data_IF_155411839255
#
_entry.id   IF_155411839255
#
_cell.length_a   1.000
_cell.length_b   1.000
_cell.length_c   1.000
_cell.angle_alpha   90.00
_cell.angle_beta   90.00
_cell.angle_gamma   90.00
#
_symmetry.space_group_name_H-M   'P 1'
#
loop_
_entity.id
_entity.type
_entity.pdbx_description
1 polymer ?
#
# COMPACT_ATOMS: atom_id res chain seq x y z
N UNK A 1 -13.79 -3.40 -5.33
CA UNK A 1 -14.84 -3.88 -4.27
C UNK A 1 -14.78 -3.55 -2.95
N UNK A 2 -15.73 -3.38 -2.86
CA UNK A 2 -15.80 -2.62 -1.25
C UNK A 2 -16.07 -3.89 0.06
N UNK A 3 -14.71 -3.92 0.74
CA UNK A 3 -14.50 -5.12 1.75
C UNK A 3 -15.40 -4.59 2.79
N UNK A 4 -16.36 -5.42 3.63
CA UNK A 4 -16.44 -5.61 4.74
C UNK A 4 -15.76 -6.05 5.82
N UNK A 5 -15.17 -4.93 6.68
CA UNK A 5 -14.08 -5.23 7.40
C UNK A 5 -15.06 -6.75 8.64
N UNK A 6 -16.26 -6.61 8.85
CA UNK A 6 -16.73 -7.57 9.73
C UNK A 6 -16.59 -9.13 8.99
N UNK A 7 -16.52 -8.80 7.89
CA UNK A 7 -16.68 -10.43 6.86
C UNK A 7 -15.09 -10.73 6.35
N UNK A 8 -13.87 -9.62 6.64
CA UNK A 8 -13.14 -9.94 6.21
C UNK A 8 -12.12 -11.11 7.22
N UNK A 9 -11.57 -11.81 6.40
CA UNK A 9 -10.73 -13.14 7.36
C UNK A 9 -9.60 -12.33 8.45
N UNK A 10 -9.87 -12.98 9.41
CA UNK A 10 -8.67 -12.57 10.47
C UNK A 10 -8.24 -13.43 10.78
N UNK A 11 -6.77 -13.39 11.56
CA UNK A 11 -6.15 -13.70 12.29
C UNK A 11 -5.65 -13.40 13.58
N UNK A 12 -5.44 -13.60 14.79
CA UNK A 12 -4.78 -13.05 16.20
C UNK A 12 -3.57 -14.14 16.71
N UNK A 13 -2.79 -13.97 17.19
CA UNK A 13 -1.40 -14.50 18.01
C UNK A 13 -1.10 -13.52 18.97
N UNK A 14 -0.91 -13.88 20.55
CA UNK A 14 -0.36 -13.35 21.48
C UNK A 14 -1.36 -11.87 21.65
N UNK A 15 -2.07 -11.53 21.40
CA UNK A 15 -2.28 -10.24 21.33
C UNK A 15 -2.63 -9.79 19.91
N UNK A 16 -2.11 -9.44 18.95
CA UNK A 16 -2.26 -8.94 17.78
C UNK A 16 -3.47 -9.96 17.42
N UNK A 17 -3.94 -9.10 16.47
CA UNK A 17 -5.16 -9.08 15.66
C UNK A 17 -5.67 -8.58 14.75
N UNK A 18 -5.20 -9.33 13.41
CA UNK A 18 -5.42 -8.41 12.38
C UNK A 18 -6.95 -8.77 11.04
N UNK A 19 -7.13 -8.01 10.59
CA UNK A 19 -8.28 -8.48 9.39
C UNK A 19 -7.51 -8.33 8.56
N UNK A 20 -7.82 -9.42 7.37
CA UNK A 20 -7.07 -9.72 6.16
C UNK A 20 -7.59 -9.19 4.98
N UNK A 21 -7.54 -7.55 4.59
CA UNK A 21 -8.34 -6.57 3.88
C UNK A 21 -8.23 -6.99 2.35
N UNK A 22 -6.40 -7.08 1.95
CA UNK A 22 -6.66 -7.38 0.95
C UNK A 22 -6.70 -8.91 0.54
N UNK A 23 -6.77 -9.77 1.05
CA UNK A 23 -7.58 -11.01 0.88
C UNK A 23 -8.92 -11.24 0.48
N UNK A 24 -9.63 -10.18 1.44
CA UNK A 24 -11.31 -10.26 1.24
C UNK A 24 -11.17 -9.25 0.29
N UNK A 25 -10.72 -8.43 -0.27
CA UNK A 25 -10.85 -7.71 -1.45
C UNK A 25 -10.22 -8.01 -3.02
N UNK A 26 -9.45 -9.68 -2.78
CA UNK A 26 -9.34 -10.25 -3.82
C UNK A 26 -7.34 -9.67 -4.36
N UNK A 27 -7.37 -8.78 -4.28
CA UNK A 27 -5.59 -8.08 -4.38
C UNK A 27 -4.45 -9.17 -3.95
N UNK A 28 -3.38 -9.20 -5.13
CA UNK A 28 -2.75 -10.32 -4.50
C UNK A 28 -1.16 -9.68 -4.53
N UNK A 29 -1.15 -8.52 -4.94
CA UNK A 29 0.49 -8.05 -5.15
C UNK A 29 1.18 -7.30 -4.20
N UNK A 30 0.48 -7.22 -3.06
CA UNK A 30 0.73 -6.35 -1.66
C UNK A 30 -0.53 -7.16 -0.92
N UNK A 31 -0.02 -7.07 0.67
CA UNK A 31 -0.67 -7.70 1.93
C UNK A 31 -1.36 -5.93 2.23
N UNK A 32 -2.48 -6.05 2.88
CA UNK A 32 -3.44 -4.94 3.18
C UNK A 32 -3.88 -5.36 4.58
N UNK A 33 -3.65 -4.91 5.76
CA UNK A 33 -3.94 -5.62 6.95
C UNK A 33 -4.31 -4.72 7.55
N UNK A 34 -5.92 -4.26 8.42
CA UNK A 34 -5.95 -3.54 9.51
C UNK A 34 -5.70 -4.31 11.32
N UNK A 35 -4.60 -4.23 11.72
CA UNK A 35 -4.20 -5.05 13.08
C UNK A 35 -4.84 -3.93 14.15
N UNK A 36 -4.51 -4.65 14.90
CA UNK A 36 -5.16 -4.29 16.68
C UNK A 36 -4.27 -5.06 17.70
N UNK A 37 -3.61 -4.15 18.38
CA UNK A 37 -2.59 -4.54 19.43
C UNK A 37 -3.07 -4.79 20.43
N UNK A 38 -3.47 -5.45 21.04
CA UNK A 38 -3.65 -5.20 22.96
C UNK A 38 -2.72 -4.58 24.03
N UNK A 39 -3.36 -4.13 25.09
CA UNK A 39 -2.30 -3.64 25.73
C UNK A 39 -1.27 -4.83 26.64
N UNK A 40 0.23 -4.59 26.61
CA UNK A 40 1.53 -5.53 26.56
C UNK A 40 2.08 -6.55 26.01
N UNK A 41 1.14 -6.28 24.73
CA UNK A 41 1.43 -7.22 23.43
C UNK A 41 2.35 -6.80 22.66
N UNK A 42 2.80 -7.57 21.32
CA UNK A 42 4.09 -7.32 20.48
C UNK A 42 3.82 -7.83 19.36
N UNK A 43 4.04 -6.82 18.00
CA UNK A 43 3.37 -7.56 16.52
C UNK A 43 4.01 -8.59 16.65
N UNK A 44 5.07 -8.56 16.59
CA UNK A 44 5.73 -10.00 15.97
C UNK A 44 7.58 -10.39 16.79
N UNK A 45 8.04 -11.09 16.63
CA UNK A 45 9.89 -11.30 16.82
C UNK A 45 10.23 -10.17 15.84
N UNK A 46 11.17 -9.23 16.27
CA UNK A 46 12.04 -8.22 15.81
C UNK A 46 12.87 -8.78 14.12
N UNK A 47 12.20 -8.18 13.42
CA UNK A 47 12.71 -8.71 11.94
C UNK A 47 12.59 -8.35 10.69
N UNK A 48 13.44 -8.34 9.36
CA UNK A 48 13.52 -7.60 8.47
C UNK A 48 13.43 -8.59 7.13
N UNK A 49 13.39 -8.18 5.85
CA UNK A 49 12.73 -8.90 4.60
C UNK A 49 14.00 -8.21 3.82
N UNK A 50 14.49 -9.48 3.17
CA UNK A 50 15.61 -8.81 2.03
C UNK A 50 15.16 -8.51 1.02
N UNK A 51 13.59 -9.15 0.07
CA UNK A 51 13.04 -8.59 -0.93
C UNK A 51 11.16 -7.97 -0.99
N UNK A 52 11.02 -7.83 0.27
CA UNK A 52 9.72 -7.16 0.36
C UNK A 52 9.61 -5.90 1.13
N UNK A 53 8.95 -4.53 0.53
CA UNK A 53 8.92 -3.30 1.32
C UNK A 53 7.97 -3.09 2.22
N UNK A 54 7.92 -2.93 3.37
CA UNK A 54 7.18 -2.84 4.58
C UNK A 54 6.88 -1.26 4.80
N UNK A 55 5.64 -1.04 5.36
CA UNK A 55 4.96 0.06 5.78
C UNK A 55 3.90 0.27 6.35
N UNK A 56 3.49 0.91 7.54
CA UNK A 56 2.64 0.69 8.77
C UNK A 56 2.30 2.46 8.93
N UNK A 57 0.78 2.72 8.83
CA UNK A 57 0.24 3.74 9.16
C UNK A 57 -0.84 3.84 10.66
N UNK A 58 -0.20 4.35 11.60
CA UNK A 58 -0.80 4.45 12.85
C UNK A 58 -2.03 5.21 12.58
N UNK A 59 -3.08 4.29 12.92
CA UNK A 59 -4.63 5.10 13.01
C UNK A 59 -4.96 5.74 14.42
N UNK A 60 -4.79 4.39 15.85
CA UNK A 60 -5.04 5.46 17.13
C UNK A 60 -4.24 4.43 18.11
N UNK A 61 -4.45 5.03 19.18
CA UNK A 61 -3.36 4.55 20.44
C UNK A 61 -1.87 5.32 20.54
N UNK A 62 -0.98 5.10 21.17
CA UNK A 62 0.61 4.69 20.52
C UNK A 62 1.09 3.59 20.69
N UNK A 63 1.78 3.41 19.87
CA UNK A 63 3.05 2.24 19.95
C UNK A 63 4.50 2.46 20.22
N UNK A 64 4.87 1.70 20.84
CA UNK A 64 6.90 1.84 20.70
C UNK A 64 7.29 0.67 19.72
N UNK A 65 7.53 1.54 18.50
CA UNK A 65 8.78 0.87 17.74
C UNK A 65 10.08 0.84 18.22
N UNK A 66 10.23 -0.72 18.09
CA UNK A 66 11.60 -1.18 18.37
C UNK A 66 12.75 -1.38 17.25
N UNK A 67 13.43 -0.90 17.07
CA UNK A 67 14.59 -0.77 15.69
C UNK A 67 15.78 -1.27 16.59
N UNK A 68 17.24 -1.32 15.24
CA UNK A 68 18.55 -0.80 15.50
C UNK A 68 18.73 0.17 15.83
N UNK A 69 17.89 1.23 16.11
CA UNK A 69 18.04 2.93 16.29
C UNK A 69 17.77 3.17 17.78
N UNK A 70 16.71 1.98 18.40
CA UNK A 70 16.30 1.79 19.92
C UNK A 70 14.92 1.90 19.71
N UNK A 71 14.67 2.84 20.52
CA UNK A 71 12.68 2.94 20.93
C UNK A 71 12.03 3.98 20.50
N UNK A 72 11.19 4.45 19.57
CA UNK A 72 10.69 5.48 19.23
C UNK A 72 9.14 5.14 19.11
N UNK A 73 8.57 6.49 20.15
CA UNK A 73 6.84 6.15 20.20
C UNK A 73 6.39 6.93 19.13
N UNK A 74 5.15 6.06 18.49
CA UNK A 74 4.44 6.10 17.37
C UNK A 74 3.50 6.72 17.69
N UNK A 75 2.75 7.89 16.78
CA UNK A 75 1.63 8.45 17.72
C UNK A 75 0.53 8.50 16.14
N UNK A 76 -0.42 8.36 16.70
CA UNK A 76 -1.75 8.50 14.96
C UNK A 76 -1.26 9.37 14.23
N UNK A 77 -1.36 9.21 12.89
CA UNK A 77 -1.04 9.90 11.95
C UNK A 77 0.57 9.95 11.43
N UNK A 78 1.39 8.98 12.15
CA UNK A 78 2.86 8.55 12.06
C UNK A 78 2.84 7.32 10.88
N UNK A 79 3.66 7.61 10.33
CA UNK A 79 4.37 6.24 9.27
C UNK A 79 5.31 5.83 9.49
N UNK A 80 5.32 4.30 8.99
CA UNK A 80 6.81 4.09 9.57
C UNK A 80 7.03 3.30 7.97
N UNK A 81 8.32 3.42 7.80
CA UNK A 81 8.66 2.27 6.13
C UNK A 81 10.00 2.07 6.43
N UNK A 82 10.07 0.52 5.90
CA UNK A 82 10.66 -0.46 5.62
C UNK A 82 11.26 -0.65 4.66
N UNK A 83 12.34 -0.24 3.80
CA UNK A 83 12.80 -0.80 2.37
C UNK A 83 13.30 -2.39 2.70
N UNK A 84 13.03 -3.29 1.66
CA UNK A 84 13.43 -4.74 1.48
C UNK A 84 14.96 -4.33 0.74
N UNK A 85 15.61 -5.45 1.97
CA UNK A 85 17.28 -5.77 1.56
C UNK A 85 17.70 -4.26 3.14
N UNK A 86 17.57 -3.78 3.83
CA UNK A 86 17.37 -2.55 4.49
C UNK A 86 17.74 -4.07 5.91
N UNK A 87 18.99 -3.99 6.80
CA UNK A 87 18.44 -5.03 7.60
C UNK A 87 18.34 -4.73 8.87
N UNK A 88 17.59 -3.51 9.08
CA UNK A 88 17.24 -2.72 10.24
C UNK A 88 15.85 -3.17 10.78
N UNK A 89 16.44 -4.57 11.64
CA UNK A 89 14.89 -5.46 12.15
C UNK A 89 14.22 -4.68 13.28
N UNK A 90 12.61 -4.87 13.03
CA UNK A 90 12.08 -4.07 13.57
C UNK A 90 10.73 -4.87 14.34
N UNK A 91 9.80 -4.44 14.90
CA UNK A 91 8.87 -4.70 15.67
C UNK A 91 7.98 -3.34 16.36
N UNK A 92 6.85 -3.73 16.13
CA UNK A 92 5.71 -3.12 17.43
C UNK A 92 5.91 -3.20 18.69
N UNK A 93 5.23 -2.86 19.83
CA UNK A 93 4.58 -2.76 21.03
C UNK A 93 4.05 -1.88 21.59
N UNK A 94 3.14 -2.25 22.26
CA UNK A 94 1.79 -1.38 22.83
C UNK A 94 2.36 -1.56 24.49
N UNK A 95 3.13 -0.59 24.89
CA UNK A 95 3.44 -0.42 26.42
C UNK A 95 2.13 0.68 26.89
N UNK A 96 1.54 0.86 26.69
CA UNK A 96 0.16 1.19 26.75
C UNK A 96 -0.93 0.81 27.59
N UNK A 97 -1.87 1.07 28.42
CA UNK A 97 -3.27 0.45 28.39
C UNK A 97 -4.44 0.73 27.84
N UNK A 98 -4.62 0.96 26.59
CA UNK A 98 -5.31 0.77 25.52
C UNK A 98 -4.77 0.35 24.26
N UNK A 99 -6.13 -0.16 23.50
CA UNK A 99 -5.25 -1.06 22.21
C UNK A 99 -4.90 -0.01 20.96
N UNK A 100 -3.53 -0.35 20.15
CA UNK A 100 -3.21 0.78 19.10
C UNK A 100 -3.78 -0.42 17.96
N UNK A 101 -3.79 0.71 17.16
CA UNK A 101 -4.64 0.03 15.81
C UNK A 101 -3.61 0.52 14.37
N UNK A 102 -3.50 0.09 13.15
CA UNK A 102 -2.81 0.92 12.15
C UNK A 102 -2.97 -0.19 10.91
N UNK A 103 -2.45 0.46 9.84
CA UNK A 103 -2.69 -0.28 8.54
C UNK A 103 -1.44 -0.87 8.61
N UNK A 104 -1.27 -2.07 7.80
CA UNK A 104 0.01 -2.36 7.38
C UNK A 104 -0.04 -2.74 5.82
N UNK A 105 1.31 -2.76 5.34
CA UNK A 105 0.96 -2.85 4.12
C UNK A 105 2.25 -3.33 3.88
N UNK A 106 2.58 -4.88 3.48
CA UNK A 106 3.44 -5.55 3.09
C UNK A 106 3.61 -5.93 1.74
N UNK A 107 4.82 -5.60 0.69
CA UNK A 107 4.77 -6.14 -0.58
C UNK A 107 4.80 -7.99 -0.66
N UNK A 108 4.55 -8.24 -1.45
CA UNK A 108 4.40 -9.70 -1.64
C UNK A 108 4.94 -10.09 -2.88
N UNK A 109 7.06 -10.71 -2.63
CA UNK A 109 7.46 -10.98 -3.73
C UNK A 109 8.07 -12.83 -3.41
N UNK A 110 8.33 -13.53 -4.38
CA UNK A 110 8.69 -14.27 -4.26
C UNK A 110 10.65 -14.69 -4.41
N UNK A 111 10.67 -15.74 -3.37
CA UNK A 111 12.04 -15.65 -2.45
C UNK A 111 12.73 -15.35 -1.11
N UNK A 112 11.29 -14.01 -0.86
CA UNK A 112 11.67 -13.13 0.19
C UNK A 112 12.26 -13.97 1.39
N UNK A 113 13.52 -13.84 2.35
CA UNK A 113 14.41 -14.04 3.27
C UNK A 113 13.60 -13.26 4.39
N UNK A 114 12.47 -13.40 5.16
CA UNK A 114 12.91 -12.73 6.84
C UNK A 114 13.74 -13.28 7.81
N UNK A 115 14.49 -11.99 8.23
CA UNK A 115 15.56 -12.61 8.71
C UNK A 115 15.62 -12.14 10.34
N UNK A 116 15.69 -13.06 11.66
CA UNK A 116 15.52 -12.83 13.06
C UNK A 116 16.75 -12.07 13.55
N UNK A 117 17.33 -10.74 13.34
CA UNK A 117 18.59 -10.98 13.79
C UNK A 117 18.88 -10.78 15.39
N UNK A 118 18.04 -11.22 15.98
CA UNK A 118 18.29 -11.04 17.67
C UNK A 118 18.39 -12.82 18.36
N UNK A 119 18.13 -13.42 17.19
CA UNK A 119 18.65 -15.08 17.19
C UNK A 119 18.79 -15.52 16.48
N UNK A 120 19.14 -15.12 15.29
CA UNK A 120 19.78 -15.25 13.95
C UNK A 120 19.24 -16.56 12.98
N UNK A 121 17.92 -16.43 13.73
CA UNK A 121 17.10 -17.52 12.79
C UNK A 121 16.33 -16.98 10.96
N UNK A 122 15.95 -17.51 10.14
CA UNK A 122 15.84 -16.69 8.89
C UNK A 122 14.37 -17.44 8.59
N UNK A 123 13.46 -17.15 8.00
CA UNK A 123 12.20 -17.70 7.25
C UNK A 123 12.84 -17.40 5.86
N UNK A 124 12.50 -18.71 5.15
CA UNK A 124 12.64 -18.51 3.64
C UNK A 124 11.35 -18.88 2.88
N UNK A 125 10.90 -18.41 2.59
CA UNK A 125 9.81 -18.47 1.46
C UNK A 125 10.58 -19.17 -0.28
N UNK A 126 10.55 -20.18 -0.43
CA UNK A 126 10.37 -20.24 -1.68
C UNK A 126 9.03 -20.40 -3.08
N UNK A 127 9.44 -21.11 -3.76
CA UNK A 127 8.38 -21.32 -4.97
C UNK A 127 6.99 -21.33 -4.48
N UNK A 128 7.09 -22.66 -3.80
CA UNK A 128 5.37 -23.33 -3.18
C UNK A 128 5.30 -23.81 -1.84
N UNK A 129 6.96 -23.62 -0.89
CA UNK A 129 7.12 -24.07 0.45
C UNK A 129 7.79 -22.71 1.04
N UNK A 130 7.51 -22.64 2.62
CA UNK A 130 7.86 -21.97 3.30
C UNK A 130 9.01 -22.86 4.21
N UNK A 131 10.39 -22.35 5.00
CA UNK A 131 10.59 -23.17 5.99
C UNK A 131 11.19 -21.93 7.17
N UNK A 132 11.24 -22.10 7.93
CA UNK A 132 12.49 -21.75 9.19
C UNK A 132 13.60 -22.38 9.52
N UNK A 133 14.76 -21.84 9.18
CA UNK A 133 16.05 -21.99 10.03
C UNK A 133 16.52 -21.52 10.67
N UNK A 134 17.26 -22.21 11.39
CA UNK A 134 18.27 -21.76 12.80
C UNK A 134 19.69 -20.90 11.85
N UNK A 135 20.80 -20.76 12.86
CA UNK A 135 21.94 -20.48 12.35
C UNK A 135 22.61 -21.50 11.83
N UNK A 136 22.90 -22.61 12.05
CA UNK A 136 23.64 -23.64 11.24
C UNK A 136 22.90 -23.80 9.53
N UNK A 137 21.43 -23.62 9.61
CA UNK A 137 20.68 -23.97 8.41
C UNK A 137 19.90 -24.94 8.63
N UNK A 138 19.85 -25.49 9.86
CA UNK A 138 18.88 -26.72 10.02
C UNK A 138 17.57 -26.26 10.37
N UNK A 139 16.40 -27.20 9.21
CA UNK A 139 15.28 -26.84 9.20
C UNK A 139 14.23 -26.97 10.60
N UNK A 140 13.85 -25.47 11.46
CA UNK A 140 13.27 -26.12 12.65
C UNK A 140 11.68 -26.29 12.03
N UNK A 141 11.23 -25.64 11.21
CA UNK A 141 9.43 -25.87 10.62
C UNK A 141 9.68 -25.51 9.44
N UNK A 142 7.95 -25.83 8.79
CA UNK A 142 7.84 -25.24 7.57
C UNK A 142 6.77 -25.90 6.73
N UNK A 143 5.99 -25.47 5.67
CA UNK A 143 5.06 -25.74 5.22
C UNK A 143 5.29 -25.46 3.90
N UNK A 144 3.42 -25.23 3.48
CA UNK A 144 3.14 -25.08 1.98
C UNK A 144 3.10 -23.44 2.11
N UNK A 145 3.46 -22.30 1.51
CA UNK A 145 2.95 -21.39 0.82
C UNK A 145 0.93 -21.50 0.59
N UNK A 146 0.55 -20.52 1.02
CA UNK A 146 -0.69 -19.84 0.75
C UNK A 146 -0.80 -19.65 -0.58
N UNK A 147 -2.05 -20.48 -1.01
CA UNK A 147 -2.53 -20.09 -2.71
C UNK A 147 -2.00 -18.80 -3.26
N UNK A 148 -2.41 -17.74 -2.72
CA UNK A 148 -2.65 -15.85 -3.08
C UNK A 148 -0.80 -15.84 -3.19
N UNK A 149 0.30 -16.54 -2.57
CA UNK A 149 1.53 -16.36 -3.14
C UNK A 149 2.30 -17.73 -4.00
N UNK A 150 1.59 -18.29 -4.39
CA UNK A 150 1.95 -18.79 -5.55
C UNK A 150 2.31 -19.17 -6.54
N UNK A 151 1.44 -17.99 -7.33
CA UNK A 151 1.61 -16.82 -8.59
C UNK A 151 2.25 -15.51 -8.48
N UNK A 152 2.59 -15.17 -7.52
CA UNK A 152 3.38 -13.46 -7.69
C UNK A 152 4.28 -12.80 -8.63
N UNK A 153 3.64 -12.09 -9.21
CA UNK A 153 5.06 -11.78 -10.42
C UNK A 153 5.72 -10.60 -9.26
N UNK A 154 7.19 -10.51 -9.60
CA UNK A 154 8.04 -9.33 -9.22
C UNK A 154 7.45 -8.10 -9.28
N UNK A 155 7.14 -7.00 -7.90
CA UNK A 155 6.63 -5.48 -8.22
C UNK A 155 8.06 -5.18 -8.88
N UNK A 156 8.03 -3.97 -9.29
CA UNK A 156 9.04 -2.85 -9.81
C UNK A 156 9.61 -2.63 -8.67
N UNK A 157 10.70 -3.11 -8.34
CA UNK A 157 11.39 -2.65 -7.14
C UNK A 157 13.02 -2.02 -7.55
N UNK A 158 13.70 -0.84 -7.26
CA UNK A 158 14.80 -0.72 -7.10
C UNK A 158 15.61 -1.36 -5.71
N UNK A 159 16.64 -2.58 -6.27
CA UNK A 159 17.44 -3.03 -5.04
C UNK A 159 17.85 -2.04 -4.14
N UNK A 160 18.06 -2.05 -2.71
CA UNK A 160 18.62 -1.83 -1.75
C UNK A 160 19.56 -0.86 -1.95
N UNK A 161 20.22 -0.10 -2.21
CA UNK A 161 21.35 0.74 -2.31
C UNK A 161 22.33 1.21 -1.50
N UNK A 162 21.92 1.43 -0.18
CA UNK A 162 22.24 1.35 1.36
C UNK A 162 22.40 2.76 1.41
N UNK A 163 21.46 4.01 0.80
CA UNK A 163 20.92 5.15 1.39
C UNK A 163 19.80 4.76 2.40
N UNK A 164 20.40 4.82 3.75
CA UNK A 164 19.40 4.74 4.70
C UNK A 164 18.45 6.65 4.60
N UNK A 165 17.02 6.48 4.34
CA UNK A 165 15.88 7.41 4.77
C UNK A 165 15.21 7.27 6.49
N UNK A 166 14.88 8.09 6.73
CA UNK A 166 13.91 8.49 8.04
C UNK A 166 13.22 7.44 7.83
N UNK A 167 13.07 6.29 8.37
CA UNK A 167 12.22 5.27 8.19
C UNK A 167 10.83 5.74 9.21
N UNK A 168 10.90 6.39 10.39
CA UNK A 168 9.73 7.34 10.83
C UNK A 168 9.82 8.44 10.27
N UNK A 169 8.28 8.97 9.77
CA UNK A 169 7.72 9.93 9.10
C UNK A 169 6.35 10.49 9.89
N UNK A 170 6.85 11.68 10.64
CA UNK A 170 5.60 12.01 11.65
C UNK A 170 4.78 12.74 10.75
N UNK A 171 3.80 12.76 11.43
CA UNK A 171 2.38 13.13 11.04
C UNK A 171 2.49 14.90 10.51
N UNK A 172 2.52 15.47 9.37
CA UNK A 172 2.49 16.49 9.15
C UNK A 172 3.85 17.28 8.56
N UNK A 173 4.58 16.23 8.79
CA UNK A 173 6.42 16.02 8.15
C UNK A 173 6.41 16.18 6.72
N UNK A 174 5.68 15.67 6.07
CA UNK A 174 5.74 15.24 4.95
C UNK A 174 5.04 15.98 4.37
N UNK A 175 5.27 17.40 3.26
CA UNK A 175 4.67 18.10 2.71
C UNK A 175 3.48 17.75 1.97
N UNK A 176 2.12 18.27 2.00
CA UNK A 176 1.11 18.25 0.92
C UNK A 176 1.32 19.00 -0.31
N UNK A 177 1.20 18.47 -1.36
CA UNK A 177 1.44 18.76 -2.70
C UNK A 177 0.13 18.60 -3.79
N UNK A 178 0.00 19.89 -3.90
CA UNK A 178 -1.51 20.01 -5.11
C UNK A 178 -1.10 18.83 -6.32
N UNK A 179 -2.23 18.13 -6.26
CA UNK A 179 -2.09 16.88 -7.61
C UNK A 179 -2.40 17.45 -8.88
N UNK A 180 -0.96 17.68 -9.53
CA UNK A 180 -0.82 18.53 -10.38
C UNK A 180 -1.14 17.16 -11.29
N UNK A 181 -2.31 16.86 -11.96
CA UNK A 181 -2.40 15.64 -13.24
C UNK A 181 -1.90 15.91 -14.03
N UNK A 182 -1.48 14.57 -14.20
CA UNK A 182 -0.60 14.65 -15.87
C UNK A 182 -1.31 14.37 -17.22
N UNK A 183 -2.92 14.37 -17.16
CA UNK A 183 -3.77 13.84 -18.22
C UNK A 183 -3.65 15.46 -19.37
N UNK A 184 -3.75 14.71 -20.91
CA UNK A 184 -3.75 15.95 -21.65
C UNK A 184 -4.98 17.24 -21.17
N UNK A 185 -4.77 18.29 -21.70
CA UNK A 185 -5.80 19.16 -20.97
C UNK A 185 -7.05 18.99 -20.67
N UNK A 186 -7.66 18.61 -21.88
CA UNK A 186 -8.86 18.48 -22.07
C UNK A 186 -9.42 17.91 -21.15
N UNK A 187 -8.61 16.76 -20.19
CA UNK A 187 -9.25 16.04 -18.97
C UNK A 187 -8.75 16.23 -17.83
N UNK A 188 -7.92 17.59 -17.58
CA UNK A 188 -7.38 17.89 -16.86
C UNK A 188 -8.17 18.59 -15.29
N UNK A 189 -9.35 18.84 -15.80
CA UNK A 189 -9.71 19.51 -14.76
C UNK A 189 -10.43 18.39 -13.55
N UNK A 190 -10.19 17.90 -12.52
CA UNK A 190 -10.75 17.36 -11.51
C UNK A 190 -11.22 18.00 -10.05
N UNK A 191 -11.05 19.30 -10.33
CA UNK A 191 -11.35 19.45 -8.99
C UNK A 191 -9.87 19.80 -8.21
N UNK A 192 -10.04 20.14 -6.75
CA UNK A 192 -8.74 20.08 -5.96
C UNK A 192 -8.73 19.30 -5.27
N UNK A 193 -7.49 18.73 -4.94
CA UNK A 193 -6.75 17.43 -4.35
C UNK A 193 -5.38 17.65 -4.30
N UNK A 194 -4.73 17.18 -3.16
CA UNK A 194 -3.31 17.26 -2.29
C UNK A 194 -3.00 16.23 -2.28
N UNK A 195 -1.93 15.79 -2.51
CA UNK A 195 -0.95 14.39 -2.34
C UNK A 195 -0.02 14.41 -1.12
N UNK A 196 -0.08 13.88 -0.16
CA UNK A 196 1.36 13.29 0.90
C UNK A 196 2.06 12.15 0.66
N UNK A 197 2.81 11.51 -0.30
CA UNK A 197 3.50 10.64 -0.48
C UNK A 197 4.47 9.89 0.09
N UNK A 198 4.14 9.36 1.18
CA UNK A 198 4.32 8.40 2.63
C UNK A 198 5.57 7.47 2.20
N UNK A 199 5.10 6.40 1.05
CA UNK A 199 6.08 5.63 0.67
C UNK A 199 7.80 6.43 -0.20
N UNK A 200 7.37 7.26 -0.79
CA UNK A 200 8.61 7.92 -1.51
C UNK A 200 8.79 8.62 -0.41
N UNK A 201 8.40 9.73 0.52
CA UNK A 201 9.11 9.97 1.28
C UNK A 201 10.23 8.95 2.00
N UNK A 202 9.99 7.58 2.82
CA UNK A 202 10.17 6.41 3.57
C UNK A 202 11.33 5.98 2.26
N UNK A 203 11.05 5.87 0.87
CA UNK A 203 12.35 5.50 0.35
C UNK A 203 11.89 4.00 -0.15
N UNK A 204 10.21 3.85 -0.18
CA UNK A 204 10.09 2.11 -0.62
C UNK A 204 9.61 2.67 -1.59
N UNK A 205 9.70 1.41 -2.74
CA UNK A 205 9.76 1.39 -4.19
C UNK A 205 8.86 0.68 -5.56
N UNK A 206 8.59 -0.78 -4.05
CA UNK A 206 7.70 -1.81 -4.75
C UNK A 206 6.13 -1.37 -4.49
N UNK A 207 5.39 -0.37 -3.99
CA UNK A 207 4.01 0.34 -3.94
C UNK A 207 4.25 1.11 -3.58
N UNK A 208 3.32 2.37 -4.33
CA UNK A 208 3.00 3.97 -3.62
C UNK A 208 2.15 3.69 -2.32
N UNK A 209 2.21 4.50 -1.24
CA UNK A 209 1.31 4.69 -0.16
C UNK A 209 1.23 5.63 0.23
N UNK A 210 0.40 6.78 0.31
CA UNK A 210 0.30 7.60 0.25
C UNK A 210 -1.35 8.37 0.40
N UNK A 211 -1.33 9.66 1.38
CA UNK A 211 -2.66 9.95 1.74
C UNK A 211 -2.95 11.64 0.38
N UNK A 212 -4.48 10.80 -0.02
CA UNK A 212 -4.93 11.95 -0.97
C UNK A 212 -5.83 12.95 0.34
N UNK A 213 -5.75 14.57 0.58
CA UNK A 213 -7.38 15.31 0.52
C UNK A 213 -7.92 15.95 -0.08
N UNK A 214 -8.99 15.10 -0.69
CA UNK A 214 -9.69 15.56 -1.68
C UNK A 214 -10.54 16.43 -1.06
N UNK A 215 -10.68 18.10 -1.60
CA UNK A 215 -11.19 18.74 -1.13
C UNK A 215 -13.04 18.75 -2.28
N UNK A 216 -13.53 19.89 -1.23
CA UNK A 216 -15.06 19.89 -1.86
C UNK A 216 -15.22 19.87 -3.34
N UNK A 217 -15.88 19.02 -4.60
CA UNK A 217 -15.74 19.12 -5.10
C UNK A 217 -14.84 18.39 -6.42
N UNK A 218 -13.79 17.56 -5.49
CA UNK A 218 -12.47 16.98 -6.26
C UNK A 218 -13.04 15.54 -6.74
N UNK A 219 -11.77 15.00 -7.58
CA UNK A 219 -12.00 13.93 -7.96
C UNK A 219 -10.70 13.18 -7.69
N UNK A 220 -10.68 12.25 -7.31
CA UNK A 220 -9.33 11.21 -7.47
C UNK A 220 -8.72 10.87 -8.57
N UNK A 221 -9.36 11.12 -9.60
CA UNK A 221 -8.97 10.62 -11.19
C UNK A 221 -10.18 10.65 -11.98
N UNK A 222 -9.76 10.49 -12.59
CA UNK A 222 -10.88 10.28 -14.15
C UNK A 222 -11.24 8.78 -14.01
N UNK A 223 -12.57 8.31 -14.09
CA UNK A 223 -13.07 6.64 -13.58
C UNK A 223 -12.02 5.87 -14.44
N UNK A 224 -11.62 4.82 -14.29
CA UNK A 224 -10.43 3.67 -14.89
C UNK A 224 -10.09 2.49 -14.15
N UNK A 225 -9.27 1.81 -14.76
CA UNK A 225 -8.82 0.96 -14.00
C UNK A 225 -7.41 -0.34 -14.72
N UNK A 226 -6.77 -0.51 -13.90
CA UNK A 226 -5.38 -0.99 -14.14
C UNK A 226 -5.28 -2.52 -14.89
N UNK A 227 -4.41 -2.42 -16.03
CA UNK A 227 -4.40 -3.89 -16.28
C UNK A 227 -3.34 -5.26 -15.51
N UNK A 228 -2.41 -4.40 -14.87
CA UNK A 228 -1.27 -4.46 -13.91
C UNK A 228 -1.05 -4.52 -12.72
N UNK A 229 -1.71 -3.35 -11.97
CA UNK A 229 -1.23 -2.54 -10.89
C UNK A 229 -2.81 -3.04 -10.09
N UNK A 230 -2.72 -3.44 -8.86
CA UNK A 230 -3.38 -3.56 -7.82
C UNK A 230 -3.83 -2.22 -6.86
N UNK A 231 -4.71 -2.17 -6.63
CA UNK A 231 -5.38 -1.22 -5.80
C UNK A 231 -5.78 -0.94 -4.82
N UNK A 232 -5.39 -0.60 -3.72
CA UNK A 232 -6.11 -0.55 -2.56
C UNK A 232 -6.57 1.19 -1.66
N UNK A 233 -8.04 1.36 -0.93
CA UNK A 233 -8.10 2.46 -0.68
C UNK A 233 -8.78 2.55 0.89
N UNK A 234 -8.75 3.25 1.93
CA UNK A 234 -8.82 2.97 2.82
C UNK A 234 -9.45 4.42 3.18
N UNK A 235 -10.77 4.75 3.63
CA UNK A 235 -10.91 5.97 4.16
C UNK A 235 -10.93 6.37 5.42
N UNK A 236 -9.78 7.25 6.04
CA UNK A 236 -9.97 7.94 6.72
C UNK A 236 -10.50 9.22 7.75
N UNK A 237 -10.82 10.03 6.81
CA UNK A 237 -11.61 11.04 7.53
C UNK A 237 -13.04 11.65 6.10
N UNK A 238 -13.41 12.26 6.55
CA UNK A 238 -14.85 12.45 5.37
C UNK A 238 -15.64 11.36 5.33
N UNK A 239 -16.60 11.74 4.21
CA UNK A 239 -17.28 11.07 3.04
C UNK A 239 -17.17 11.50 1.59
N UNK A 240 -16.97 10.15 1.14
CA UNK A 240 -16.75 10.10 -0.37
C UNK A 240 -18.17 9.45 -1.49
N UNK A 241 -18.07 9.92 -2.20
CA UNK A 241 -18.51 9.11 -3.30
C UNK A 241 -18.00 8.42 -4.43
N UNK A 242 -17.89 6.62 -3.99
CA UNK A 242 -17.10 5.98 -4.90
C UNK A 242 -18.17 6.16 -6.24
N UNK A 243 -17.53 5.82 -7.25
CA UNK A 243 -18.15 5.79 -8.76
C UNK A 243 -17.56 4.29 -9.31
N UNK A 244 -18.55 3.15 -9.38
CA UNK A 244 -17.93 2.66 -10.27
C UNK A 244 -18.72 1.85 -10.86
N UNK A 245 -18.63 0.30 -11.82
CA UNK A 245 -19.80 -0.12 -12.66
C UNK A 245 -20.48 -0.19 -12.34
N UNK A 246 -20.88 -0.42 -10.88
CA UNK A 246 -22.38 -0.54 -10.50
C UNK A 246 -23.41 0.86 -9.81
N UNK A 247 -22.40 1.71 -10.13
CA UNK A 247 -23.05 3.03 -10.11
C UNK A 247 -22.22 3.71 -8.88
N UNK A 248 -23.27 5.08 -8.97
CA UNK A 248 -22.43 5.69 -7.09
C UNK A 248 -22.68 5.29 -5.91
N UNK A 249 -21.80 4.71 -4.62
CA UNK A 249 -22.41 4.57 -3.65
C UNK A 249 -21.48 5.57 -2.54
N UNK A 250 -21.87 6.09 -1.35
CA UNK A 250 -21.32 7.05 -0.14
C UNK A 250 -20.27 5.88 0.28
N UNK A 251 -19.54 6.24 0.78
CA UNK A 251 -18.43 4.96 1.81
C UNK A 251 -17.91 6.46 3.07
N UNK A 252 -17.44 6.15 4.07
CA UNK A 252 -17.08 6.82 5.12
C UNK A 252 -16.26 6.93 5.55
N UNK A 253 -15.31 6.72 7.03
CA UNK A 253 -14.34 6.62 7.60
C UNK A 253 -14.57 5.11 8.23
N UNK A 254 -13.69 4.19 7.67
CA UNK A 254 -13.24 3.02 8.15
C UNK A 254 -13.83 2.14 7.16
N UNK A 255 -14.13 2.39 5.80
CA UNK A 255 -14.78 1.70 4.75
C UNK A 255 -13.21 1.50 3.83
N UNK A 256 -13.12 0.44 3.38
CA UNK A 256 -11.91 -0.23 2.74
C UNK A 256 -12.92 -0.57 1.47
N UNK A 257 -11.97 -0.25 -0.09
CA UNK A 257 -11.91 -0.88 -1.12
C UNK A 257 -10.69 -1.45 -1.92
N UNK A 258 -10.79 -2.62 -2.51
CA UNK A 258 -10.16 -2.94 -3.58
C UNK A 258 -9.86 -3.10 -4.90
N UNK A 259 -9.39 -2.98 -5.79
CA UNK A 259 -9.88 -2.77 -7.01
C UNK A 259 -8.07 -3.86 -7.97
N UNK A 260 -8.93 -5.56 -7.85
CA UNK A 260 -7.49 -6.17 -8.38
C UNK A 260 -7.24 -5.75 -9.56
N UNK A 261 -5.81 -5.99 -10.35
CA UNK A 261 -5.37 -5.77 -11.24
C UNK A 261 -6.24 -6.49 -12.50
N UNK A 262 -6.54 -6.12 -13.56
CA UNK A 262 -6.76 -6.91 -14.96
C UNK A 262 -8.37 -7.05 -14.47
N UNK A 263 -8.89 -6.27 -13.50
CA UNK A 263 -10.64 -6.55 -13.32
C UNK A 263 -11.05 -5.05 -13.82
N UNK A 264 -11.59 -5.40 -14.90
CA UNK A 264 -12.58 -4.21 -15.62
C UNK A 264 -13.77 -3.31 -14.86
N UNK A 265 -13.28 -3.36 -13.40
CA UNK A 265 -14.54 -2.32 -12.64
C UNK A 265 -13.30 -0.92 -12.49
N UNK A 266 -14.20 0.01 -13.37
CA UNK A 266 -13.01 1.46 -13.18
C UNK A 266 -14.25 2.02 -12.13
N UNK A 267 -13.11 2.99 -11.72
CA UNK A 267 -13.48 3.42 -10.59
C UNK A 267 -12.75 4.80 -10.27
N UNK A 268 -13.40 6.25 -9.43
CA UNK A 268 -12.76 7.24 -8.92
C UNK A 268 -13.59 7.46 -7.80
N UNK A 269 -13.30 8.20 -6.86
CA UNK A 269 -13.80 8.51 -6.05
C UNK A 269 -14.32 10.32 -5.96
N UNK A 270 -15.38 11.10 -5.71
CA UNK A 270 -15.80 12.22 -5.90
C UNK A 270 -16.17 12.63 -4.22
N UNK A 271 -16.11 14.05 -3.71
CA UNK A 271 -16.06 14.70 -2.90
C UNK A 271 -17.15 15.39 -2.94
N UNK A 272 -18.82 15.16 -2.77
CA UNK A 272 -19.64 15.54 -3.12
C UNK A 272 -20.19 16.06 -1.83
N UNK A 273 -19.39 16.40 -0.25
CA UNK A 273 -19.40 17.23 0.33
C UNK A 273 -18.94 18.53 1.24
N UNK A 274 -19.03 19.31 1.82
CA UNK A 274 -19.02 20.24 1.99
C UNK A 274 -17.26 20.42 3.26
N UNK A 275 -16.64 19.33 3.12
CA UNK A 275 -15.43 19.38 4.08
C UNK A 275 -14.69 18.52 3.12
N UNK A 276 -13.17 18.91 3.18
CA UNK A 276 -12.11 17.82 2.88
C UNK A 276 -12.65 16.03 3.64
N UNK A 277 -12.66 15.53 2.74
CA UNK A 277 -11.86 14.07 2.72
C UNK A 277 -10.25 13.38 2.94
N UNK A 278 -10.07 12.65 3.52
CA UNK A 278 -8.76 12.01 3.67
C UNK A 278 -8.98 10.87 3.39
N UNK A 279 -8.11 10.21 2.66
CA UNK A 279 -7.94 9.18 1.86
C UNK A 279 -6.32 8.36 2.09
N UNK A 280 -6.58 6.88 2.27
CA UNK A 280 -5.41 6.73 2.33
C UNK A 280 -5.24 5.33 1.45
N UNK A 281 -4.12 5.89 0.56
CA UNK A 281 -4.42 5.09 -0.88
C UNK A 281 -3.02 4.34 -1.19
N UNK A 282 -2.95 2.93 -1.65
CA UNK A 282 -1.95 2.19 -1.91
C UNK A 282 -2.02 1.59 -3.51
N UNK A 283 -0.94 1.71 -3.97
CA UNK A 283 -0.96 1.16 -5.54
C UNK A 283 0.53 0.35 -5.75
N UNK A 284 -0.29 -0.82 -6.31
CA UNK A 284 1.28 -1.36 -6.62
C UNK A 284 2.13 -0.74 -7.90
N UNK A 285 3.62 -1.13 -7.99
CA UNK A 285 4.48 -0.43 -8.79
C UNK A 285 4.87 -1.63 -9.83
N UNK A 286 4.24 -1.66 -10.79
CA UNK A 286 5.30 -2.12 -11.85
C UNK A 286 6.05 -1.54 -12.96
N UNK A 287 6.68 -2.34 -13.78
CA UNK A 287 7.79 -1.37 -15.00
C UNK A 287 6.74 -1.13 -15.96
N UNK A 288 6.07 -1.62 -16.20
CA UNK A 288 4.71 -1.80 -17.10
C UNK A 288 3.14 -2.02 -16.52
N UNK A 289 2.28 -0.77 -17.34
CA UNK A 289 0.76 -0.44 -16.80
C UNK A 289 -0.04 -0.27 -18.19
N UNK A 290 -1.07 -0.88 -18.13
CA UNK A 290 -2.04 0.17 -19.00
C UNK A 290 -3.62 0.36 -18.08
N UNK A 291 -4.18 1.74 -17.95
CA UNK A 291 -5.49 2.29 -17.64
C UNK A 291 -6.33 2.42 -19.07
N UNK A 292 -7.32 2.05 -18.78
CA UNK A 292 -8.45 1.84 -19.44
C UNK A 292 -9.99 2.83 -18.76
N UNK A 293 -10.16 3.72 -19.59
CA UNK A 293 -10.81 4.95 -19.52
C UNK A 293 -12.51 4.65 -20.30
N UNK A 294 -13.38 3.95 -19.12
CA UNK A 294 -14.89 3.48 -20.07
C UNK A 294 -15.36 4.64 -20.32
N UNK A 295 -15.59 6.07 -20.01
CA UNK A 295 -16.52 6.89 -20.44
C UNK A 295 -16.42 8.17 -21.50
N UNK A 296 -14.47 8.04 -21.72
CA UNK A 296 -14.21 8.66 -22.09
C UNK A 296 -13.13 8.41 -23.67
N UNK A 297 -12.81 9.02 -24.59
CA UNK A 297 -11.52 8.73 -25.71
C UNK A 297 -10.13 8.64 -24.81
N UNK A 298 -10.10 7.94 -24.25
CA UNK A 298 -8.56 8.50 -23.35
C UNK A 298 -8.19 6.58 -23.17
N UNK A 299 -6.86 5.98 -22.94
CA UNK A 299 -6.18 5.13 -22.86
C UNK A 299 -4.44 5.77 -22.26
N UNK A 300 -4.18 4.95 -21.26
CA UNK A 300 -3.12 5.07 -20.97
C UNK A 300 -2.05 4.02 -21.00
N UNK A 301 -0.81 4.19 -21.16
CA UNK A 301 0.15 2.94 -21.31
C UNK A 301 1.51 3.59 -20.45
N UNK A 302 2.21 2.65 -19.76
CA UNK A 302 3.49 2.65 -18.86
C UNK A 302 4.11 1.36 -19.84
N UNK A 303 4.78 1.43 -21.05
CA UNK A 303 5.83 0.39 -21.59
C UNK A 303 7.41 0.75 -21.94
N UNK A 304 8.60 0.31 -21.77
CA UNK A 304 9.97 0.57 -21.85
C UNK A 304 10.34 1.43 -21.52
N UNK A 305 10.03 2.13 -20.39
CA UNK A 305 10.16 3.37 -20.02
C UNK A 305 9.44 4.48 -20.52
N UNK A 306 8.96 4.49 -21.49
CA UNK A 306 7.90 5.37 -21.78
C UNK A 306 5.99 5.49 -21.36
N UNK A 307 5.94 6.75 -20.65
CA UNK A 307 4.38 6.77 -20.66
C UNK A 307 3.75 7.57 -22.07
N UNK A 308 2.85 7.20 -22.36
CA UNK A 308 1.63 7.50 -22.88
C UNK A 308 0.03 7.86 -23.00
N UNK A 309 0.13 8.88 -23.14
CA UNK A 309 -1.93 9.27 -23.54
C UNK A 309 -1.82 8.89 -24.65
N UNK A 310 -3.09 8.08 -24.74
CA UNK A 310 -3.86 8.00 -26.42
C UNK A 310 -5.36 7.82 -26.79
N UNK A 311 -6.12 7.95 -27.41
CA UNK A 311 -7.14 7.73 -27.69
C UNK A 311 -7.31 6.23 -27.87
N UNK A 312 -8.86 5.69 -27.84
CA UNK A 312 -8.86 4.57 -27.73
C UNK A 312 -8.55 3.50 -29.29
N UNK A 313 -8.66 4.50 -30.30
CA UNK A 313 -7.57 4.10 -31.58
C UNK A 313 -6.15 3.77 -31.56
N UNK A 314 -5.73 4.50 -30.78
CA UNK A 314 -4.09 4.51 -30.78
C UNK A 314 -3.74 5.45 -31.09
N UNK A 315 -3.91 6.67 -31.41
CA UNK A 315 -3.56 7.47 -32.00
C UNK A 315 -3.19 8.99 -30.60
N UNK A 316 -1.98 9.17 -30.34
CA UNK A 316 -1.40 9.91 -29.18
C UNK A 316 -1.89 10.93 -28.77
N UNK A 317 -1.92 11.43 -27.80
CA UNK A 317 -2.38 13.03 -27.52
C UNK A 317 -1.56 14.02 -27.89
N UNK A 318 -1.70 15.26 -27.85
CA UNK A 318 -0.18 16.63 -28.00
C UNK A 318 0.50 16.23 -26.47
N UNK A 319 1.58 15.99 -27.16
CA UNK A 319 2.82 15.62 -26.01
C UNK A 319 3.36 14.52 -25.46
N UNK A 320 2.38 13.69 -26.20
CA UNK A 320 3.14 12.18 -25.60
C UNK A 320 3.46 11.36 -27.04
N UNK A 321 4.31 10.31 -26.65
CA UNK A 321 5.04 10.11 -25.59
C UNK A 321 5.80 10.48 -24.59
N UNK A 322 5.91 10.14 -23.17
CA UNK A 322 6.79 11.20 -21.89
C UNK A 322 7.99 10.42 -21.81
N UNK A 323 9.23 10.56 -21.50
CA UNK A 323 9.60 8.74 -20.79
C UNK A 323 9.55 9.31 -18.53
N UNK A 324 9.36 7.99 -18.43
CA UNK A 324 9.22 7.84 -17.14
C UNK A 324 10.02 8.78 -16.44
N UNK A 325 10.06 9.74 -15.47
CA UNK A 325 11.30 9.95 -14.84
C UNK A 325 11.32 8.97 -13.09
N UNK A 326 11.23 7.79 -13.60
CA UNK A 326 11.70 6.86 -12.22
C UNK A 326 12.43 5.70 -12.31
#
# INVERSE_FOLDING_TARGET
>A
MIVDPATAPASGEKGLHSLHLSVAGGITQFGAYLDTLDPGAWSSQRHWHSAEDEFIYLLSGTATLRDDNGLTDLFPGDAVCWRHGDPNGHHLTNRGDVPVRWLIIGSRTKGDICTYPDDGRRQINGDTTWKIVDTDGTTLRGGNLPEELLNLRAPWGQPFDGTLRPNVLRAGTVPAVYCANNYPAQFSDLGDAEDIALSDAGGLTQFGAFLEILHPGGLTSLRHWHEEEDEFLYVLDGTVTLLENTGPRQIGPGACVCWPAGVPNAHCLRNDGAEPATLFIVGSRFAEDACHYPDIDLHYSRRNGLRSFSRKDGTPYPGWPKETNR
#
